data_IF_607656587640
#
_entry.id   IF_607656587640
#
_cell.length_a   1.000
_cell.length_b   1.000
_cell.length_c   1.000
_cell.angle_alpha   90.00
_cell.angle_beta   90.00
_cell.angle_gamma   90.00
#
_symmetry.space_group_name_H-M   'P 1'
#
loop_
_entity.id
_entity.type
_entity.pdbx_description
1 polymer ?
#
# COMPACT_ATOMS: atom_id res chain seq x y z
N UNK A 1 -16.99 18.04 -0.56
CA UNK A 1 -17.57 16.99 0.49
C UNK A 1 -16.47 16.14 0.18
N UNK A 2 -15.68 15.45 1.57
CA UNK A 2 -14.87 14.05 1.32
C UNK A 2 -15.44 12.94 1.49
N UNK A 3 -15.04 12.05 0.96
CA UNK A 3 -16.04 10.38 1.05
C UNK A 3 -15.68 10.08 1.83
N UNK A 4 -16.71 9.24 2.49
CA UNK A 4 -16.96 8.16 3.75
C UNK A 4 -15.48 7.45 3.61
N UNK A 5 -15.29 7.04 2.74
CA UNK A 5 -13.46 6.08 2.77
C UNK A 5 -12.81 7.47 2.88
N UNK A 6 -12.66 8.09 2.50
CA UNK A 6 -11.59 9.50 2.67
C UNK A 6 -11.35 9.46 4.43
N UNK A 7 -12.81 9.87 5.40
CA UNK A 7 -13.13 10.41 6.54
C UNK A 7 -12.32 9.16 7.80
N UNK A 8 -12.96 7.98 7.42
CA UNK A 8 -12.60 6.64 7.61
C UNK A 8 -11.04 6.37 8.08
N UNK A 9 -10.57 6.09 6.57
CA UNK A 9 -8.93 6.30 6.27
C UNK A 9 -8.16 7.40 7.22
N UNK A 10 -8.78 8.45 7.13
CA UNK A 10 -7.84 9.66 7.96
C UNK A 10 -8.67 8.81 9.19
N UNK A 11 -9.14 8.61 10.29
CA UNK A 11 -9.14 8.51 11.59
C UNK A 11 -8.76 7.22 11.58
N UNK A 12 -8.35 6.07 10.74
CA UNK A 12 -6.83 4.85 10.82
C UNK A 12 -5.95 5.67 11.10
N UNK A 13 -5.16 6.33 10.31
CA UNK A 13 -4.13 7.19 10.51
C UNK A 13 -3.87 7.48 11.59
N UNK A 14 -5.22 8.72 12.18
CA UNK A 14 -5.14 9.39 13.47
C UNK A 14 -4.62 9.05 14.94
N UNK A 15 -5.74 6.99 14.37
CA UNK A 15 -5.00 6.07 15.55
C UNK A 15 -3.50 5.56 15.31
N UNK A 16 -3.20 5.81 14.11
CA UNK A 16 -1.99 4.79 13.47
C UNK A 16 -0.56 5.58 14.48
N UNK A 17 -0.74 6.93 13.77
CA UNK A 17 -0.04 8.41 14.85
C UNK A 17 -0.15 8.66 16.26
N UNK A 18 -1.07 8.43 17.00
CA UNK A 18 -1.05 7.98 18.33
C UNK A 18 -0.72 7.16 18.54
N UNK A 19 -0.84 5.75 18.36
CA UNK A 19 -0.06 4.54 18.46
C UNK A 19 1.54 4.70 18.51
N UNK A 20 2.01 4.77 17.22
CA UNK A 20 3.38 4.43 17.40
C UNK A 20 4.29 5.81 16.76
N UNK A 21 3.52 7.01 16.95
CA UNK A 21 4.16 8.20 16.90
C UNK A 21 5.12 8.70 15.60
N UNK A 22 4.69 7.53 14.67
CA UNK A 22 4.82 8.11 13.23
C UNK A 22 3.56 8.81 12.08
N UNK A 23 4.03 9.94 11.63
CA UNK A 23 3.13 10.09 10.98
C UNK A 23 3.01 9.98 9.05
N UNK A 24 2.20 9.79 9.38
CA UNK A 24 1.82 8.59 7.36
C UNK A 24 0.77 10.11 6.86
N UNK A 25 1.34 10.87 6.65
CA UNK A 25 0.47 12.13 5.40
C UNK A 25 -0.40 11.35 4.89
N UNK A 26 -1.77 12.18 5.10
CA UNK A 26 -2.51 11.70 4.05
C UNK A 26 -3.21 12.58 2.58
N UNK A 27 -2.34 12.52 1.72
CA UNK A 27 -2.16 13.16 0.54
C UNK A 27 -2.41 12.61 -0.81
N UNK A 28 -2.63 13.87 -1.76
CA UNK A 28 -2.42 13.40 -3.30
C UNK A 28 -1.05 12.62 -3.83
N UNK A 29 -0.19 13.37 -2.99
CA UNK A 29 1.04 12.69 -3.34
C UNK A 29 1.40 11.26 -3.11
N UNK A 30 1.15 10.44 -1.77
CA UNK A 30 1.31 9.72 -1.54
C UNK A 30 -0.36 8.69 -1.55
N UNK A 31 -0.92 8.90 -1.70
CA UNK A 31 -2.51 8.54 -2.02
C UNK A 31 -3.01 8.04 -3.71
N UNK A 32 -3.02 6.58 -4.10
CA UNK A 32 -2.87 6.15 -4.98
C UNK A 32 -4.02 5.45 -5.10
N UNK A 33 -4.77 5.32 -6.28
CA UNK A 33 -5.68 5.08 -6.59
C UNK A 33 -5.94 4.47 -8.02
N UNK A 34 -6.55 2.78 -7.97
CA UNK A 34 -6.95 1.40 -8.84
C UNK A 34 -7.83 1.40 -8.93
N UNK A 35 -8.63 1.25 -10.26
CA UNK A 35 -9.87 1.12 -10.70
C UNK A 35 -9.78 -0.69 -11.29
N UNK A 36 -10.61 -1.27 -10.27
CA UNK A 36 -10.64 -2.76 -10.44
C UNK A 36 -11.03 -3.45 -11.68
N UNK A 37 -11.77 -2.54 -12.30
CA UNK A 37 -12.03 -2.48 -13.92
C UNK A 37 -11.41 -3.36 -15.21
N UNK A 38 -9.88 -2.79 -14.85
CA UNK A 38 -8.64 -3.56 -15.78
C UNK A 38 -8.52 -5.04 -15.54
N UNK A 39 -8.60 -5.59 -13.91
CA UNK A 39 -8.35 -6.87 -13.41
C UNK A 39 -9.99 -7.17 -14.05
N UNK A 40 -10.92 -7.33 -14.11
CA UNK A 40 -11.90 -7.83 -14.26
C UNK A 40 -11.85 -7.93 -15.99
N UNK A 41 -11.90 -6.83 -16.80
CA UNK A 41 -11.45 -7.24 -18.30
C UNK A 41 -10.96 -8.38 -18.40
N UNK A 42 -9.40 -8.36 -17.70
CA UNK A 42 -8.63 -9.61 -18.22
C UNK A 42 -9.29 -11.22 -17.73
N UNK A 43 -9.73 -11.21 -16.68
CA UNK A 43 -11.05 -12.70 -16.07
C UNK A 43 -11.61 -12.25 -17.55
N UNK A 44 -12.76 -11.30 -18.20
CA UNK A 44 -13.83 -11.58 -19.01
C UNK A 44 -13.26 -11.90 -20.17
N UNK A 45 -12.09 -11.25 -20.35
CA UNK A 45 -11.41 -12.04 -21.72
C UNK A 45 -10.88 -13.58 -22.02
N UNK A 46 -10.19 -13.85 -20.71
CA UNK A 46 -9.90 -15.16 -20.39
C UNK A 46 -10.64 -15.96 -20.44
N UNK A 47 -12.22 -16.03 -20.02
CA UNK A 47 -13.53 -16.81 -20.32
C UNK A 47 -13.75 -16.20 -21.09
N UNK A 48 -13.71 -15.93 -22.43
CA UNK A 48 -14.14 -15.43 -23.91
C UNK A 48 -15.34 -14.54 -23.80
N UNK A 49 -15.58 -14.19 -23.26
CA UNK A 49 -16.78 -13.24 -23.31
C UNK A 49 -16.23 -11.55 -23.83
N UNK A 50 -17.30 -11.59 -24.97
CA UNK A 50 -17.55 -10.35 -25.80
C UNK A 50 -17.66 -9.58 -25.01
N UNK A 51 -17.37 -8.14 -25.15
CA UNK A 51 -17.73 -6.95 -24.49
C UNK A 51 -18.21 -6.05 -25.93
N UNK A 52 -18.88 -4.96 -25.90
CA UNK A 52 -19.18 -3.93 -26.80
C UNK A 52 -17.88 -3.11 -26.60
N UNK A 53 -18.46 -2.54 -27.67
CA UNK A 53 -17.88 -0.87 -28.04
C UNK A 53 -17.72 0.09 -26.51
N UNK A 54 -18.99 0.00 -25.58
CA UNK A 54 -19.08 1.03 -24.71
C UNK A 54 -18.30 0.50 -23.72
N UNK A 55 -18.40 -0.93 -23.33
CA UNK A 55 -17.91 -1.88 -22.27
C UNK A 55 -16.19 -1.38 -22.72
N UNK A 56 -15.74 -1.65 -23.90
CA UNK A 56 -14.37 -1.87 -24.05
C UNK A 56 -13.70 -0.48 -23.58
N UNK A 57 -14.60 0.69 -24.44
CA UNK A 57 -14.02 1.84 -23.74
C UNK A 57 -14.05 2.35 -22.42
N UNK A 58 -15.21 1.96 -21.32
CA UNK A 58 -15.03 2.19 -20.31
C UNK A 58 -13.89 1.38 -19.97
N UNK A 59 -13.54 0.24 -20.34
CA UNK A 59 -12.26 -0.89 -19.34
C UNK A 59 -11.07 -0.08 -19.98
N UNK A 60 -11.00 0.88 -21.14
CA UNK A 60 -9.68 1.12 -21.45
C UNK A 60 -9.52 2.43 -20.54
N UNK A 61 -10.78 2.93 -20.57
CA UNK A 61 -10.05 4.49 -19.58
C UNK A 61 -9.69 4.19 -17.89
N UNK A 62 -10.24 3.47 -17.71
CA UNK A 62 -10.23 2.40 -16.29
C UNK A 62 -8.52 2.06 -16.70
N UNK A 63 -8.28 1.25 -17.53
CA UNK A 63 -6.80 0.79 -17.17
C UNK A 63 -6.04 2.27 -17.80
N UNK A 64 -6.16 3.38 -18.52
CA UNK A 64 -4.97 4.07 -18.46
C UNK A 64 -4.99 4.70 -17.23
N UNK A 65 -6.07 5.30 -16.64
CA UNK A 65 -5.89 5.91 -15.56
C UNK A 65 -5.38 5.14 -13.95
N UNK A 66 -5.55 3.88 -14.29
CA UNK A 66 -4.65 2.70 -12.94
C UNK A 66 -3.10 2.13 -13.71
N UNK A 67 -2.90 2.43 -14.78
CA UNK A 67 -1.72 2.72 -15.47
C UNK A 67 -1.13 3.99 -14.92
N UNK A 68 -1.58 5.37 -15.00
CA UNK A 68 -0.95 6.33 -14.70
C UNK A 68 -0.83 6.25 -13.09
N UNK A 69 -1.70 6.06 -12.45
CA UNK A 69 -1.51 6.16 -11.13
C UNK A 69 -0.21 4.77 -10.37
N UNK A 70 -0.12 3.65 -11.10
CA UNK A 70 1.05 2.94 -10.94
C UNK A 70 2.41 3.22 -11.23
N UNK A 71 1.71 4.25 -12.50
CA UNK A 71 3.72 5.10 -12.66
C UNK A 71 3.58 6.01 -11.25
N UNK A 72 2.90 6.83 -10.92
CA UNK A 72 3.01 7.54 -9.86
C UNK A 72 3.33 7.05 -8.40
N UNK A 73 2.86 5.63 -8.15
CA UNK A 73 3.15 4.92 -6.98
C UNK A 73 4.44 4.65 -7.36
N UNK A 74 5.07 4.17 -8.58
CA UNK A 74 6.54 3.42 -8.51
C UNK A 74 7.39 4.75 -8.50
N UNK A 75 7.19 6.19 -9.44
CA UNK A 75 8.12 6.95 -8.95
C UNK A 75 7.81 8.02 -7.52
N UNK A 76 6.53 7.66 -6.54
CA UNK A 76 6.98 7.93 -5.41
C UNK A 76 7.72 7.32 -4.31
N UNK A 77 7.62 5.99 -4.68
CA UNK A 77 8.49 4.34 -4.00
C UNK A 77 10.24 5.33 -4.03
N UNK A 78 10.19 4.59 -5.40
CA UNK A 78 11.70 5.77 -5.74
C UNK A 78 12.44 6.76 -5.05
N UNK A 79 11.62 7.78 -4.68
CA UNK A 79 12.50 8.68 -3.50
C UNK A 79 11.76 8.97 -2.49
N UNK A 80 11.33 7.65 -2.14
CA UNK A 80 11.02 7.21 -0.39
C UNK A 80 11.98 7.02 0.05
N UNK A 81 13.00 7.73 1.22
CA UNK A 81 13.67 7.29 2.05
C UNK A 81 13.36 6.15 2.83
N UNK A 82 14.42 5.21 2.45
CA UNK A 82 14.44 3.58 2.30
C UNK A 82 14.27 3.84 4.19
N UNK A 83 13.26 2.94 5.01
CA UNK A 83 13.22 2.56 6.16
C UNK A 83 14.39 1.66 6.54
N UNK A 84 15.09 2.70 7.64
CA UNK A 84 15.72 2.01 8.23
C UNK A 84 16.10 0.34 8.42
N UNK A 85 16.18 -0.67 7.50
CA UNK A 85 16.25 -1.57 8.08
C UNK A 85 17.18 -1.98 9.45
N UNK A 86 17.85 -1.18 9.52
CA UNK A 86 18.88 -0.82 10.73
C UNK A 86 17.88 -0.70 12.27
N UNK A 87 16.47 -1.01 12.15
CA UNK A 87 15.16 -0.99 13.18
C UNK A 87 15.22 -2.09 13.75
N UNK A 88 15.06 -3.32 12.22
CA UNK A 88 15.11 -4.55 12.37
C UNK A 88 16.18 -5.22 12.68
N UNK A 89 17.28 -4.76 12.36
CA UNK A 89 18.82 -5.35 13.05
C UNK A 89 18.89 -5.45 14.58
N UNK A 90 18.71 -4.11 14.67
CA UNK A 90 18.85 -3.66 16.42
C UNK A 90 17.84 -4.47 17.02
N UNK A 91 16.46 -4.54 16.78
CA UNK A 91 15.37 -5.44 17.16
C UNK A 91 16.03 -6.77 17.13
N UNK A 92 16.20 -7.24 15.93
CA UNK A 92 16.35 -8.87 16.19
C UNK A 92 18.31 -9.21 16.72
N UNK A 93 19.08 -8.11 16.98
CA UNK A 93 19.65 -7.84 18.03
C UNK A 93 19.72 -8.33 19.10
N UNK A 94 18.32 -7.74 20.12
CA UNK A 94 18.02 -7.27 21.60
C UNK A 94 17.25 -8.62 21.48
N UNK A 95 16.59 -9.39 20.59
CA UNK A 95 15.73 -10.84 20.27
C UNK A 95 17.20 -11.94 21.23
N UNK A 96 17.92 -11.88 20.04
CA UNK A 96 19.19 -12.63 20.18
C UNK A 96 20.00 -12.48 21.49
N UNK A 97 20.27 -11.54 21.80
CA UNK A 97 20.71 -11.09 23.38
C UNK A 97 19.66 -11.72 24.82
N UNK A 98 18.46 -11.85 24.62
CA UNK A 98 17.22 -11.99 25.40
C UNK A 98 17.21 -13.77 25.34
N UNK A 99 17.53 -14.18 24.03
CA UNK A 99 17.29 -15.66 24.11
C UNK A 99 18.79 -16.66 24.78
N UNK A 100 20.03 -15.65 24.85
CA UNK A 100 20.95 -16.04 24.83
C UNK A 100 21.13 -16.34 26.25
N UNK A 101 20.58 -15.37 27.24
CA UNK A 101 20.65 -15.04 28.59
C UNK A 101 19.59 -15.39 29.52
N UNK A 102 18.58 -15.99 28.63
CA UNK A 102 17.50 -17.31 29.19
C UNK A 102 18.17 -18.44 29.40
N UNK A 103 19.12 -19.11 27.96
CA UNK A 103 19.95 -20.24 27.99
C UNK A 103 20.82 -20.64 29.34
N UNK A 104 21.33 -19.31 29.71
CA UNK A 104 22.04 -19.93 31.50
C UNK A 104 22.05 -19.42 32.42
N UNK A 105 21.14 -20.76 33.13
CA UNK A 105 20.71 -20.26 33.91
C UNK A 105 21.84 -20.60 35.13
N UNK A 106 23.01 -20.52 35.12
CA UNK A 106 24.02 -20.43 36.30
C UNK A 106 24.67 -19.36 36.39
N UNK A 107 24.78 -18.23 36.52
CA UNK A 107 25.28 -17.02 37.44
C UNK A 107 24.15 -16.06 38.16
#
# INVERSE_FOLDING_TARGET
MSGTTEQFLQGLLDIHRAEQNVDVPFSRKNTFLFDNEPFRYLVLRENGIQLDTEQTLSYSKSWDYSAKEYLRLMAHIVTCPLHGISVIQEKLSDLELEYCEAMDPDT
#
